data_IF_320879071294
#
_entry.id   IF_320879071294
#
_cell.length_a   1.000
_cell.length_b   1.000
_cell.length_c   1.000
_cell.angle_alpha   90.00
_cell.angle_beta   90.00
_cell.angle_gamma   90.00
#
_symmetry.space_group_name_H-M   'P 1'
#
loop_
_entity.id
_entity.type
_entity.pdbx_description
1 polymer ?
#
# COMPACT_ATOMS: atom_id res chain seq x y z
N UNK A 1 -43.35 -39.67 5.61
CA UNK A 1 -43.07 -39.03 4.83
C UNK A 1 -42.94 -37.37 5.70
N UNK A 2 -41.99 -37.37 6.07
CA UNK A 2 -42.12 -36.11 7.24
C UNK A 2 -40.70 -35.25 7.06
N UNK A 3 -41.31 -34.16 5.70
CA UNK A 3 -40.16 -33.55 5.63
C UNK A 3 -39.64 -32.43 6.51
N UNK A 4 -38.45 -32.25 6.70
CA UNK A 4 -37.94 -31.51 8.06
C UNK A 4 -37.46 -30.22 6.91
N UNK A 5 -38.51 -28.90 7.55
CA UNK A 5 -37.67 -27.38 7.12
C UNK A 5 -36.31 -27.49 7.22
N UNK A 6 -35.64 -26.83 6.29
CA UNK A 6 -34.01 -25.87 7.08
C UNK A 6 -34.66 -24.97 7.96
N UNK A 7 -33.57 -24.77 9.07
CA UNK A 7 -33.56 -23.58 10.19
C UNK A 7 -32.76 -22.66 9.17
N UNK A 8 -33.83 -20.80 9.75
CA UNK A 8 -32.81 -19.62 9.40
C UNK A 8 -31.87 -20.01 10.08
N UNK A 9 -30.55 -19.07 8.77
CA UNK A 9 -29.25 -19.21 9.35
C UNK A 9 -29.55 -18.02 10.25
N UNK A 10 -29.34 -17.84 11.49
CA UNK A 10 -29.69 -16.64 12.50
C UNK A 10 -28.21 -15.79 11.83
N UNK A 11 -28.42 -14.83 11.10
CA UNK A 11 -27.02 -13.93 11.51
C UNK A 11 -26.58 -13.48 12.63
N UNK A 12 -25.52 -13.59 12.89
CA UNK A 12 -25.05 -13.33 14.22
C UNK A 12 -24.13 -12.49 14.30
N UNK A 13 -25.19 -11.33 15.11
CA UNK A 13 -24.30 -9.87 14.92
C UNK A 13 -23.01 -10.04 16.01
N UNK A 14 -22.67 -8.56 15.16
CA UNK A 14 -21.12 -8.99 15.47
C UNK A 14 -20.84 -8.96 17.23
N UNK A 15 -19.89 -9.20 18.09
CA UNK A 15 -19.81 -8.92 19.63
C UNK A 15 -19.39 -7.66 19.67
N UNK A 16 -20.05 -7.55 21.19
CA UNK A 16 -19.65 -6.30 21.75
C UNK A 16 -17.96 -5.97 21.92
N UNK A 17 -17.21 -7.13 21.47
CA UNK A 17 -15.65 -6.92 21.34
C UNK A 17 -15.67 -6.31 20.49
N UNK A 18 -16.09 -6.99 18.94
CA UNK A 18 -15.60 -6.35 17.72
C UNK A 18 -16.27 -5.08 17.06
N UNK A 19 -17.55 -4.52 18.10
CA UNK A 19 -18.05 -3.01 17.94
C UNK A 19 -17.22 -1.88 18.99
N UNK A 20 -16.42 -2.83 20.12
CA UNK A 20 -15.51 -1.90 20.59
C UNK A 20 -14.38 -1.82 20.27
N UNK A 21 -13.33 -2.99 19.49
CA UNK A 21 -12.41 -3.20 17.93
C UNK A 21 -13.12 -1.97 16.79
N UNK A 22 -13.98 -1.94 16.82
CA UNK A 22 -14.54 -0.93 15.68
C UNK A 22 -14.73 0.74 16.09
N UNK A 23 -14.68 0.95 17.60
CA UNK A 23 -15.04 1.99 18.03
C UNK A 23 -13.72 2.71 18.70
N UNK A 24 -12.90 1.96 18.76
CA UNK A 24 -11.29 2.34 19.30
C UNK A 24 -10.62 2.88 17.82
N UNK A 25 -10.61 3.60 17.19
CA UNK A 25 -9.67 4.36 16.24
C UNK A 25 -8.02 3.58 16.34
N UNK A 26 -8.09 2.56 16.30
CA UNK A 26 -6.64 1.78 16.25
C UNK A 26 -5.92 2.35 15.05
N UNK A 27 -4.99 2.91 15.53
CA UNK A 27 -4.39 3.77 13.91
C UNK A 27 -4.17 2.77 13.35
N UNK A 28 -4.39 2.85 12.21
CA UNK A 28 -3.60 2.30 10.93
C UNK A 28 -2.29 1.58 11.16
N UNK A 29 -2.12 0.03 11.51
CA UNK A 29 -1.08 -0.59 11.83
C UNK A 29 -0.25 -0.72 10.68
N UNK A 30 -0.45 -0.27 9.40
CA UNK A 30 0.87 0.24 8.44
C UNK A 30 1.45 1.96 8.80
N UNK A 31 0.21 2.67 9.28
CA UNK A 31 1.27 4.31 8.90
C UNK A 31 1.76 3.93 10.54
N UNK A 32 1.55 3.41 11.71
CA UNK A 32 2.30 3.29 12.72
C UNK A 32 4.12 2.93 12.25
N UNK A 33 4.19 1.86 11.38
CA UNK A 33 5.12 0.89 11.15
C UNK A 33 5.59 2.11 10.25
N UNK A 34 4.83 2.74 9.22
CA UNK A 34 5.72 3.05 8.03
C UNK A 34 6.39 4.89 8.64
N UNK A 35 5.85 5.46 9.66
CA UNK A 35 5.69 6.64 9.93
C UNK A 35 7.38 5.94 10.78
N UNK A 36 7.39 5.45 11.91
CA UNK A 36 8.45 4.59 12.65
C UNK A 36 9.57 3.97 11.73
N UNK A 37 9.23 3.43 10.82
CA UNK A 37 10.64 3.54 9.57
C UNK A 37 11.23 4.61 9.04
N UNK A 38 10.34 5.50 8.34
CA UNK A 38 10.60 6.51 8.01
C UNK A 38 12.01 7.64 8.50
N UNK A 39 10.93 7.82 10.09
CA UNK A 39 11.61 8.59 10.94
C UNK A 39 12.96 8.03 11.41
N UNK A 40 12.86 6.68 11.88
CA UNK A 40 13.80 6.40 12.09
C UNK A 40 15.37 6.16 11.02
N UNK A 41 15.20 5.73 9.98
CA UNK A 41 16.39 5.78 8.72
C UNK A 41 16.63 7.42 8.40
N UNK A 42 15.64 8.57 8.67
CA UNK A 42 15.62 9.89 8.24
C UNK A 42 16.57 10.44 9.20
N UNK A 43 16.58 9.94 10.64
CA UNK A 43 17.37 10.38 11.36
C UNK A 43 18.92 9.84 11.89
N UNK A 44 19.17 8.70 11.32
CA UNK A 44 19.65 7.82 11.89
C UNK A 44 21.09 7.39 10.32
N UNK A 45 20.77 8.04 9.30
CA UNK A 45 21.09 8.18 8.32
C UNK A 45 21.21 9.52 6.92
N UNK A 46 20.61 9.95 7.58
CA UNK A 46 20.52 11.43 7.30
C UNK A 46 19.84 11.40 5.78
N UNK A 47 18.78 10.52 5.66
CA UNK A 47 17.93 10.48 4.43
C UNK A 47 16.86 11.20 4.37
N UNK A 48 16.33 11.67 2.99
CA UNK A 48 15.16 12.07 2.62
C UNK A 48 14.01 11.48 2.80
N UNK A 49 12.85 11.83 3.92
CA UNK A 49 11.67 11.73 4.84
C UNK A 49 10.87 11.57 3.01
N UNK A 50 11.16 12.57 2.20
CA UNK A 50 9.77 12.32 1.45
C UNK A 50 10.39 11.05 0.46
N UNK A 51 12.21 10.90 0.18
CA UNK A 51 12.41 9.54 -0.53
C UNK A 51 12.15 8.65 0.26
N UNK A 52 12.00 8.32 1.50
CA UNK A 52 11.55 7.24 2.27
C UNK A 52 10.35 7.22 2.12
N UNK A 53 9.19 8.07 2.26
CA UNK A 53 8.06 7.96 1.70
C UNK A 53 7.47 7.11 0.69
N UNK A 54 8.31 7.50 -0.10
CA UNK A 54 8.16 7.37 -1.70
C UNK A 54 8.70 5.60 -1.90
N UNK A 55 10.06 5.43 -1.25
CA UNK A 55 10.24 3.82 -1.17
C UNK A 55 9.22 3.01 -0.52
N UNK A 56 8.45 3.61 0.76
CA UNK A 56 7.83 2.40 1.19
C UNK A 56 6.33 2.60 0.74
N UNK A 57 6.10 3.86 -0.05
CA UNK A 57 5.10 3.55 -1.30
C UNK A 57 5.15 2.46 -1.85
N UNK A 58 6.33 2.36 -2.98
CA UNK A 58 6.63 1.36 -3.83
C UNK A 58 6.73 0.41 -3.25
N UNK A 59 7.27 -0.12 -1.91
CA UNK A 59 7.00 -1.19 -1.21
C UNK A 59 5.82 -1.98 -1.24
N UNK A 60 4.78 -0.79 -0.78
CA UNK A 60 3.29 -1.44 -0.64
C UNK A 60 2.57 -2.02 -2.18
N UNK A 61 2.97 -1.28 -3.24
CA UNK A 61 2.67 -1.48 -4.83
C UNK A 61 3.14 -2.91 -5.06
N UNK A 62 4.50 -2.98 -4.53
CA UNK A 62 5.50 -3.95 -4.84
C UNK A 62 4.89 -5.50 -3.97
N UNK A 63 4.24 -5.38 -3.06
CA UNK A 63 3.39 -5.85 -2.35
C UNK A 63 2.30 -6.79 -2.69
N UNK A 64 1.13 -5.44 -3.30
CA UNK A 64 0.51 -6.01 -4.09
C UNK A 64 0.67 -6.85 -5.00
N UNK A 65 1.44 -6.62 -6.06
CA UNK A 65 2.25 -7.01 -7.23
C UNK A 65 2.96 -8.30 -7.01
N UNK A 66 3.39 -8.88 -5.73
CA UNK A 66 4.13 -10.07 -5.02
C UNK A 66 2.33 -11.20 -5.01
N UNK A 67 1.16 -10.39 -4.19
CA UNK A 67 0.21 -11.14 -4.41
C UNK A 67 -0.42 -12.23 -5.61
N UNK A 68 0.13 -11.26 -6.42
CA UNK A 68 -0.47 -12.17 -7.57
C UNK A 68 0.00 -13.98 -8.09
N UNK A 69 1.58 -13.71 -7.51
CA UNK A 69 1.84 -15.40 -7.18
C UNK A 69 1.24 -16.08 -6.22
N UNK A 70 1.36 -15.21 -4.95
CA UNK A 70 0.84 -16.37 -3.84
C UNK A 70 -0.65 -16.12 -3.04
N UNK A 71 -1.23 -15.18 -3.56
CA UNK A 71 -2.74 -15.21 -2.94
C UNK A 71 -3.70 -14.33 -4.20
N UNK A 72 -3.67 -15.07 -5.17
CA UNK A 72 -4.64 -13.80 -6.65
C UNK A 72 -5.82 -13.63 -5.83
N UNK A 73 -6.55 -14.26 -5.13
CA UNK A 73 -7.68 -13.35 -4.84
C UNK A 73 -7.60 -12.00 -3.76
N UNK A 74 -6.54 -11.84 -3.17
CA UNK A 74 -6.25 -11.11 -2.45
C UNK A 74 -5.79 -9.62 -3.33
N UNK A 75 -5.52 -9.65 -4.71
CA UNK A 75 -4.98 -8.56 -5.54
C UNK A 75 -6.21 -7.52 -5.29
N UNK A 76 -7.54 -7.60 -5.74
CA UNK A 76 -7.93 -6.58 -6.29
C UNK A 76 -8.78 -5.61 -4.75
N UNK A 77 -8.40 -6.48 -3.69
CA UNK A 77 -8.44 -5.58 -2.33
C UNK A 77 -7.14 -4.89 -1.76
N UNK A 78 -6.41 -5.73 -2.25
CA UNK A 78 -4.97 -4.92 -2.23
C UNK A 78 -4.44 -3.42 -3.20
N UNK A 79 -4.92 -3.56 -3.95
CA UNK A 79 -4.81 -2.76 -5.43
C UNK A 79 -5.59 -1.71 -4.45
N UNK A 80 -7.17 -1.46 -4.47
CA UNK A 80 -7.73 -0.95 -3.85
C UNK A 80 -7.45 -0.54 -2.57
N UNK A 81 -6.64 -1.20 -1.80
CA UNK A 81 -6.19 -0.24 -0.35
C UNK A 81 -5.04 0.71 -0.53
N UNK A 82 -3.96 0.03 -1.86
CA UNK A 82 -2.93 0.63 -2.20
C UNK A 82 -3.09 2.37 -2.56
N UNK A 83 -3.91 2.49 -3.87
CA UNK A 83 -4.61 3.32 -4.49
C UNK A 83 -5.41 4.07 -3.49
N UNK A 84 -5.95 4.10 -2.81
CA UNK A 84 -6.93 4.70 -1.24
C UNK A 84 -5.30 5.30 -0.45
N UNK A 85 -4.50 4.72 -0.14
CA UNK A 85 -3.77 4.94 0.58
C UNK A 85 -2.77 6.35 0.48
N UNK A 86 -3.15 6.67 -1.25
CA UNK A 86 -2.23 7.65 -2.51
C UNK A 86 -2.96 8.93 -1.29
N UNK A 87 -3.96 8.69 -0.91
CA UNK A 87 -4.88 10.20 -0.29
C UNK A 87 -4.24 10.47 1.17
N UNK A 88 -4.00 9.86 2.08
CA UNK A 88 -3.73 9.76 2.95
C UNK A 88 -2.62 9.57 3.69
N UNK A 89 -1.71 10.06 4.96
CA UNK A 89 -0.28 9.62 5.40
C UNK A 89 0.11 8.69 5.81
N UNK A 90 0.77 7.70 5.96
CA UNK A 90 2.02 8.50 5.59
C UNK A 90 2.40 8.42 4.07
N UNK A 91 0.73 7.89 2.97
CA UNK A 91 1.84 7.99 1.96
C UNK A 91 1.18 8.51 0.69
N UNK A 92 0.35 10.00 1.05
CA UNK A 92 0.00 11.42 0.83
C UNK A 92 1.03 12.00 -0.59
N UNK A 93 0.50 12.12 -1.48
CA UNK A 93 1.41 12.48 -2.56
C UNK A 93 2.94 11.92 -2.90
N UNK A 94 2.81 10.61 -2.33
CA UNK A 94 4.21 9.91 -2.81
C UNK A 94 4.33 8.78 -4.32
N UNK A 95 3.22 9.81 -4.82
CA UNK A 95 3.26 9.12 -6.27
C UNK A 95 2.07 8.88 -6.95
N UNK A 96 1.74 8.24 -8.14
CA UNK A 96 0.54 8.46 -8.85
C UNK A 96 0.41 7.00 -9.33
N UNK A 97 -0.74 6.47 -9.91
CA UNK A 97 -1.09 5.59 -10.75
C UNK A 97 -1.20 5.67 -12.00
N UNK A 98 -0.05 6.01 -13.16
CA UNK A 98 -0.39 5.74 -14.27
C UNK A 98 0.00 5.01 -15.43
N UNK A 99 -1.02 4.59 -16.04
CA UNK A 99 -1.09 3.50 -16.98
C UNK A 99 -1.20 1.74 -15.94
N UNK A 100 -1.89 1.91 -15.09
CA UNK A 100 -2.07 0.88 -14.22
C UNK A 100 -1.12 0.76 -13.20
N UNK A 101 0.18 1.40 -13.27
CA UNK A 101 1.18 1.67 -12.61
C UNK A 101 1.25 2.32 -11.73
N UNK A 102 2.10 2.23 -10.73
CA UNK A 102 2.57 3.17 -9.60
C UNK A 102 3.74 4.03 -10.27
N UNK A 103 3.76 5.27 -10.34
CA UNK A 103 5.10 6.08 -10.48
C UNK A 103 5.20 6.65 -8.68
N UNK A 104 6.13 6.80 -8.61
CA UNK A 104 6.79 7.94 -7.36
C UNK A 104 6.90 9.19 -7.85
N UNK A 105 6.69 10.70 -7.12
CA UNK A 105 7.17 11.31 -7.59
C UNK A 105 8.36 11.81 -7.01
N UNK A 106 9.16 10.96 -6.46
CA UNK A 106 10.51 11.17 -5.84
C UNK A 106 11.41 10.04 -6.51
N UNK A 107 12.50 10.46 -6.50
CA UNK A 107 13.62 9.62 -6.87
C UNK A 107 14.21 8.55 -5.86
N UNK A 108 13.86 6.78 -5.99
CA UNK A 108 14.90 6.16 -4.99
C UNK A 108 15.95 5.98 -5.02
N UNK A 109 16.75 6.99 -5.87
CA UNK A 109 18.21 6.80 -5.88
C UNK A 109 18.64 5.22 -6.44
N UNK A 110 17.98 4.39 -6.52
CA UNK A 110 18.71 2.75 -7.06
C UNK A 110 19.43 2.66 -8.22
N UNK A 111 19.47 3.96 -9.01
CA UNK A 111 20.13 3.53 -9.85
C UNK A 111 21.47 4.26 -9.52
N UNK A 112 21.94 4.07 -8.89
CA UNK A 112 23.45 5.09 -7.91
C UNK A 112 24.03 3.45 -7.25
N UNK A 113 23.46 2.40 -7.24
CA UNK A 113 23.80 0.81 -6.73
C UNK A 113 24.32 0.67 -8.13
N UNK A 114 25.30 0.36 -7.87
CA UNK A 114 26.57 -0.40 -9.15
C UNK A 114 25.80 -1.70 -9.49
N UNK A 115 25.88 -1.84 -11.01
CA UNK A 115 24.91 -2.53 -11.42
C UNK A 115 23.21 -2.16 -11.80
N UNK A 116 23.22 -1.34 -10.84
CA UNK A 116 21.75 -0.93 -10.75
C UNK A 116 21.18 -0.06 -11.98
N UNK A 117 20.04 -0.49 -12.38
CA UNK A 117 18.98 0.38 -13.23
C UNK A 117 18.08 1.26 -12.85
N UNK A 118 17.15 1.82 -13.54
CA UNK A 118 15.90 2.00 -12.77
C UNK A 118 14.91 0.82 -12.39
N UNK A 119 14.20 1.84 -11.16
CA UNK A 119 13.76 0.70 -10.81
C UNK A 119 11.92 0.52 -11.30
N UNK A 120 10.97 -0.22 -10.91
CA UNK A 120 10.26 -0.39 -11.91
C UNK A 120 9.09 1.13 -11.46
N UNK A 121 8.89 1.81 -10.47
CA UNK A 121 8.43 2.87 -10.07
C UNK A 121 8.95 4.13 -10.60
N UNK A 122 10.24 3.99 -11.02
CA UNK A 122 11.13 5.41 -11.30
C UNK A 122 10.57 6.65 -12.02
N UNK A 123 10.44 7.57 -11.44
CA UNK A 123 10.32 9.18 -11.84
C UNK A 123 10.89 9.46 -12.98
N UNK A 124 12.17 8.75 -13.80
CA UNK A 124 13.02 9.44 -14.38
C UNK A 124 13.20 8.65 -15.47
N UNK A 125 12.30 7.40 -15.41
CA UNK A 125 12.08 6.57 -16.54
C UNK A 125 10.57 7.23 -17.37
N UNK A 126 11.44 7.54 -18.74
CA UNK A 126 10.31 7.79 -19.98
C UNK A 126 9.38 6.99 -20.01
N UNK A 127 9.15 5.69 -20.44
CA UNK A 127 8.06 5.22 -20.08
C UNK A 127 7.03 5.08 -18.80
N UNK A 128 7.47 6.15 -17.60
CA UNK A 128 6.38 5.88 -16.59
C UNK A 128 6.14 7.54 -16.37
N UNK A 129 6.57 8.62 -17.67
CA UNK A 129 5.71 9.75 -18.12
C UNK A 129 4.60 9.28 -18.44
N UNK A 130 3.50 10.43 -17.92
CA UNK A 130 2.39 10.44 -18.81
C UNK A 130 2.42 11.29 -19.77
N UNK A 131 1.63 10.65 -21.08
CA UNK A 131 1.69 11.16 -22.42
C UNK A 131 1.22 12.71 -21.98
N UNK A 132 1.87 14.03 -22.83
CA UNK A 132 1.81 14.86 -23.06
C UNK A 132 0.72 14.88 -23.62
N UNK A 133 -0.70 15.78 -23.22
CA UNK A 133 -1.88 16.28 -24.60
C UNK A 133 -1.09 17.57 -24.57
#
# INVERSE_FOLDING_TARGET
MVERAPSPLVERAPSPLVERAQRVETPDPLRAVVETFVERFATGFALSRTVLRGNATSALFGAVAALRTTRPGLVPAGASYAVAALAREPFAGSGDVVRGRFVRRSCCLYYRVPGGGYCGDCVLDPANRPSSS
#
